data_IF_987820712460
#
_entry.id   IF_987820712460
#
_cell.length_a   1.000
_cell.length_b   1.000
_cell.length_c   1.000
_cell.angle_alpha   90.00
_cell.angle_beta   90.00
_cell.angle_gamma   90.00
#
_symmetry.space_group_name_H-M   'P 1'
#
loop_
_entity.id
_entity.type
_entity.pdbx_description
1 polymer ?
#
# COMPACT_ATOMS: atom_id res chain seq x y z
N UNK A 1 -41.91 9.45 -18.82
CA UNK A 1 -41.46 10.06 -20.11
C UNK A 1 -40.41 10.98 -19.84
N UNK A 2 -39.37 10.80 -18.86
CA UNK A 2 -38.48 11.47 -18.87
C UNK A 2 -36.79 10.53 -18.36
N UNK A 3 -36.99 9.18 -18.25
CA UNK A 3 -36.10 9.18 -18.17
C UNK A 3 -35.30 8.51 -19.62
N UNK A 4 -35.88 8.77 -20.72
CA UNK A 4 -35.26 8.38 -22.14
C UNK A 4 -34.63 9.45 -22.77
N UNK A 5 -34.69 10.73 -21.72
CA UNK A 5 -34.12 12.15 -22.31
C UNK A 5 -32.65 12.26 -22.06
N UNK A 6 -32.53 11.86 -20.33
CA UNK A 6 -31.30 11.88 -20.11
C UNK A 6 -30.05 11.04 -20.15
N UNK A 7 -30.79 9.80 -20.92
CA UNK A 7 -29.55 8.87 -21.38
C UNK A 7 -29.14 9.56 -23.17
N UNK A 8 -30.03 10.23 -24.09
CA UNK A 8 -29.93 11.33 -25.20
C UNK A 8 -28.55 11.84 -25.07
N UNK A 9 -28.35 12.69 -23.98
CA UNK A 9 -27.49 13.14 -23.24
C UNK A 9 -26.24 13.06 -23.17
N UNK A 10 -25.78 12.09 -23.40
CA UNK A 10 -24.97 11.07 -23.30
C UNK A 10 -23.84 10.13 -24.34
N UNK A 11 -24.52 10.76 -25.40
CA UNK A 11 -23.26 9.98 -26.67
C UNK A 11 -22.39 10.87 -26.69
N UNK A 12 -21.46 10.39 -26.47
CA UNK A 12 -19.72 10.86 -26.97
C UNK A 12 -19.65 11.07 -28.30
N UNK A 13 -19.02 12.44 -28.47
CA UNK A 13 -18.88 13.11 -30.01
C UNK A 13 -18.36 12.34 -30.58
N UNK A 14 -18.60 12.05 -31.82
CA UNK A 14 -18.90 11.07 -33.04
C UNK A 14 -16.86 11.60 -33.64
N UNK A 15 -16.60 12.74 -32.92
CA UNK A 15 -15.32 13.54 -33.70
C UNK A 15 -14.00 12.83 -32.93
N UNK A 16 -14.18 11.85 -31.90
CA UNK A 16 -12.62 11.37 -30.77
C UNK A 16 -12.57 10.04 -31.87
N UNK A 17 -12.73 9.45 -32.98
CA UNK A 17 -12.07 8.16 -33.36
C UNK A 17 -11.54 8.37 -34.34
N UNK A 18 -10.58 9.70 -34.48
CA UNK A 18 -9.62 9.94 -35.67
C UNK A 18 -8.04 9.07 -34.88
N UNK A 19 -7.87 7.70 -35.38
CA UNK A 19 -7.09 6.95 -35.12
C UNK A 19 -6.73 6.63 -33.16
N UNK A 20 -7.61 5.45 -33.18
CA UNK A 20 -7.14 4.19 -32.34
C UNK A 20 -6.15 3.58 -32.59
N UNK A 21 -4.86 3.14 -32.37
CA UNK A 21 -3.54 2.85 -32.56
C UNK A 21 -3.60 1.57 -31.60
N UNK A 22 -3.77 0.09 -32.88
CA UNK A 22 -4.47 -1.26 -32.52
C UNK A 22 -3.80 -1.75 -30.83
N UNK A 23 -2.72 -1.36 -30.42
CA UNK A 23 -1.69 -1.60 -29.13
C UNK A 23 -2.03 -0.55 -28.04
N UNK A 24 -2.97 0.65 -28.23
CA UNK A 24 -2.57 1.47 -27.35
C UNK A 24 -4.32 1.69 -26.62
N UNK A 25 -3.86 0.79 -25.24
CA UNK A 25 -5.52 0.98 -24.07
C UNK A 25 -5.39 2.41 -23.58
N UNK A 26 -6.50 3.22 -23.81
CA UNK A 26 -7.33 4.46 -23.35
C UNK A 26 -7.40 4.40 -22.20
N UNK A 27 -7.41 5.62 -21.75
CA UNK A 27 -7.80 5.65 -19.59
C UNK A 27 -8.89 5.67 -19.62
N UNK A 28 -9.78 5.84 -20.53
CA UNK A 28 -11.64 5.42 -20.60
C UNK A 28 -11.91 4.82 -20.09
N UNK A 29 -11.17 3.31 -20.56
CA UNK A 29 -11.59 1.86 -20.62
C UNK A 29 -12.02 1.59 -19.22
N UNK A 30 -13.40 0.92 -19.20
CA UNK A 30 -14.12 0.53 -17.96
C UNK A 30 -13.44 -1.37 -17.08
N UNK A 31 -12.70 -1.58 -18.30
CA UNK A 31 -12.23 -2.96 -17.76
C UNK A 31 -11.05 -2.30 -17.08
N UNK A 32 -10.37 -1.22 -17.26
CA UNK A 32 -9.17 -0.86 -16.62
C UNK A 32 -9.20 -0.36 -15.38
N UNK A 33 -10.26 -0.15 -14.96
CA UNK A 33 -10.61 0.54 -13.59
C UNK A 33 -11.00 -0.93 -12.72
N UNK A 34 -11.50 -1.78 -13.47
CA UNK A 34 -11.55 -3.08 -12.35
C UNK A 34 -10.00 -3.52 -12.24
N UNK A 35 -9.15 -3.48 -13.15
CA UNK A 35 -7.53 -3.90 -13.20
C UNK A 35 -6.82 -3.03 -12.46
N UNK A 36 -7.50 -1.66 -12.12
CA UNK A 36 -6.73 -0.55 -11.70
C UNK A 36 -6.92 -0.83 -9.39
N UNK A 37 -8.65 -2.08 -9.28
CA UNK A 37 -8.64 -1.96 -8.03
C UNK A 37 -8.31 -3.22 -7.71
N UNK A 38 -8.28 -4.46 -9.17
CA UNK A 38 -7.32 -6.17 -9.03
C UNK A 38 -5.79 -5.68 -8.27
N UNK A 39 -5.09 -4.78 -8.77
CA UNK A 39 -3.95 -4.21 -8.43
C UNK A 39 -3.85 -3.54 -6.84
N UNK A 40 -4.73 -2.25 -7.07
CA UNK A 40 -5.08 -2.09 -5.25
C UNK A 40 -5.08 -2.81 -4.51
N UNK A 41 -5.77 -4.09 -4.44
CA UNK A 41 -6.14 -4.88 -3.90
C UNK A 41 -4.78 -5.83 -3.92
N UNK A 42 -3.71 -6.11 -4.54
CA UNK A 42 -2.54 -6.85 -4.32
C UNK A 42 -1.48 -6.04 -3.78
N UNK A 43 -1.73 -5.03 -3.79
CA UNK A 43 -0.45 -4.36 -3.39
C UNK A 43 -0.74 -4.47 -1.77
N UNK A 44 -2.28 -4.38 -1.57
CA UNK A 44 -3.06 -4.25 0.15
C UNK A 44 -2.12 -5.69 0.41
N UNK A 45 -2.52 -6.79 0.16
CA UNK A 45 -2.14 -8.20 0.47
C UNK A 45 -0.34 -8.14 0.67
N UNK A 46 -0.13 -7.60 -0.32
CA UNK A 46 1.66 -7.50 -0.29
C UNK A 46 2.28 -6.83 0.77
N UNK A 47 1.22 -5.77 0.82
CA UNK A 47 1.43 -5.23 2.36
C UNK A 47 1.08 -5.04 3.38
N UNK A 48 0.52 -6.60 3.63
CA UNK A 48 0.04 -6.87 5.20
C UNK A 48 1.08 -8.86 4.70
N UNK A 49 1.28 -9.47 3.89
CA UNK A 49 1.80 -10.61 4.13
C UNK A 49 3.37 -10.32 4.05
N UNK A 50 4.09 -9.54 3.57
CA UNK A 50 5.46 -9.24 3.77
C UNK A 50 6.25 -8.74 4.75
N UNK A 51 5.50 -7.74 5.34
CA UNK A 51 6.00 -7.55 6.91
C UNK A 51 5.77 -8.01 8.02
N UNK A 52 4.79 -8.45 7.85
CA UNK A 52 4.49 -10.20 8.91
C UNK A 52 5.61 -11.33 8.67
N UNK A 53 5.57 -11.34 7.30
CA UNK A 53 6.78 -12.83 6.90
C UNK A 53 7.98 -12.57 7.34
N UNK A 54 8.75 -11.14 6.82
CA UNK A 54 10.11 -10.71 7.57
C UNK A 54 10.05 -10.65 8.97
N UNK A 55 8.84 -9.73 9.76
CA UNK A 55 9.11 -9.47 11.13
C UNK A 55 8.75 -10.61 12.23
N UNK A 56 7.99 -11.31 11.76
CA UNK A 56 8.03 -12.65 12.41
C UNK A 56 9.21 -13.64 12.16
N UNK A 57 10.13 -13.22 10.73
CA UNK A 57 11.10 -14.17 10.77
C UNK A 57 10.37 -15.80 9.97
N UNK A 58 8.94 -15.86 9.28
CA UNK A 58 8.63 -16.98 8.76
C UNK A 58 9.26 -17.64 8.06
N UNK A 59 9.68 -18.72 8.05
CA UNK A 59 10.35 -19.88 6.79
C UNK A 59 10.01 -20.69 6.26
N UNK A 60 8.81 -20.99 6.45
CA UNK A 60 7.91 -21.85 5.40
C UNK A 60 7.10 -21.15 4.54
N UNK A 61 8.02 -21.36 3.50
CA UNK A 61 7.92 -20.75 2.30
C UNK A 61 7.07 -21.17 1.17
N UNK A 62 6.72 -22.71 1.18
CA UNK A 62 5.68 -23.60 0.74
C UNK A 62 4.13 -22.60 1.14
N UNK A 63 4.17 -23.01 1.95
CA UNK A 63 2.29 -22.24 2.38
C UNK A 63 2.01 -21.55 1.74
N UNK A 64 3.26 -20.16 1.34
CA UNK A 64 2.94 -18.89 0.89
C UNK A 64 3.08 -18.78 -0.70
N UNK A 65 3.81 -19.71 -1.34
CA UNK A 65 4.73 -20.61 -2.77
C UNK A 65 3.32 -19.55 -3.86
N UNK A 66 2.05 -20.63 -3.62
CA UNK A 66 1.16 -20.12 -4.20
C UNK A 66 0.52 -18.70 -4.42
N UNK A 67 0.45 -17.80 -3.31
CA UNK A 67 0.19 -16.65 -3.30
C UNK A 67 1.72 -15.65 -4.25
N UNK A 68 2.66 -16.32 -3.55
CA UNK A 68 3.67 -15.23 -4.36
C UNK A 68 3.65 -15.52 -5.65
N UNK A 69 3.54 -16.50 -6.13
CA UNK A 69 3.39 -16.65 -7.81
C UNK A 69 2.28 -15.85 -8.51
N UNK A 70 1.54 -16.27 -7.84
CA UNK A 70 0.33 -15.34 -7.92
C UNK A 70 0.28 -13.43 -8.05
N UNK A 71 1.36 -12.95 -6.82
CA UNK A 71 1.81 -11.53 -6.85
C UNK A 71 2.44 -11.55 -7.96
N UNK A 72 3.47 -11.86 -8.49
CA UNK A 72 4.54 -12.08 -9.57
C UNK A 72 3.66 -12.00 -11.13
N UNK A 73 2.55 -13.02 -10.89
CA UNK A 73 1.91 -13.13 -12.11
C UNK A 73 1.10 -11.93 -12.82
N UNK A 74 0.44 -11.02 -11.32
CA UNK A 74 -0.39 -10.16 -11.74
C UNK A 74 0.81 -8.67 -11.71
N UNK A 75 1.62 -8.67 -11.58
CA UNK A 75 2.57 -7.79 -11.04
C UNK A 75 3.18 -7.53 -12.89
N UNK A 76 3.26 -8.47 -13.65
CA UNK A 76 3.87 -9.11 -14.72
C UNK A 76 2.65 -8.31 -15.65
N UNK A 77 1.72 -8.87 -15.44
CA UNK A 77 0.44 -8.12 -16.29
C UNK A 77 0.58 -6.65 -16.44
N UNK A 78 0.63 -6.16 -15.22
CA UNK A 78 0.10 -4.94 -14.78
C UNK A 78 1.38 -3.67 -15.44
N UNK A 79 2.82 -4.52 -15.51
CA UNK A 79 4.15 -3.93 -16.81
C UNK A 79 3.28 -3.55 -18.05
N UNK A 80 2.95 -4.86 -18.63
CA UNK A 80 2.26 -4.96 -20.00
C UNK A 80 1.46 -3.77 -20.52
N UNK A 81 0.62 -3.91 -19.08
CA UNK A 81 -0.52 -2.80 -19.58
C UNK A 81 -0.49 -1.47 -19.65
N UNK A 82 0.83 -1.13 -18.56
CA UNK A 82 1.25 0.12 -18.17
C UNK A 82 2.22 0.56 -19.06
N UNK A 83 2.86 -0.39 -20.09
CA UNK A 83 3.65 -0.35 -21.00
C UNK A 83 3.20 -0.08 -22.49
N UNK A 84 1.64 -0.13 -22.15
CA UNK A 84 0.75 -0.17 -23.46
C UNK A 84 -0.51 0.86 -23.14
N UNK A 85 -0.45 1.85 -21.94
CA UNK A 85 -2.06 2.23 -21.90
C UNK A 85 -1.36 4.00 -21.82
N UNK A 86 -2.28 4.75 -22.51
CA UNK A 86 -1.84 5.92 -23.09
C UNK A 86 -1.77 7.05 -21.66
N UNK A 87 -1.23 8.14 -21.91
CA UNK A 87 -1.50 8.83 -20.66
C UNK A 87 -1.84 10.34 -21.06
N UNK A 88 -1.86 11.29 -20.42
CA UNK A 88 -2.55 12.34 -20.26
C UNK A 88 -1.36 13.34 -20.12
N UNK A 89 -1.63 14.58 -20.83
CA UNK A 89 -0.59 15.58 -20.94
C UNK A 89 -1.48 17.10 -21.55
N UNK A 90 -1.27 17.68 -20.63
CA UNK A 90 -1.96 19.17 -20.52
C UNK A 90 -3.11 19.04 -21.28
N UNK A 91 -3.87 17.99 -20.85
CA UNK A 91 -5.53 17.63 -21.28
C UNK A 91 -5.96 16.67 -21.89
N UNK A 92 -4.56 16.44 -22.87
CA UNK A 92 -4.70 15.78 -24.19
C UNK A 92 -4.52 14.29 -23.80
N UNK A 93 -5.12 13.31 -24.50
CA UNK A 93 -4.83 11.92 -24.48
C UNK A 93 -3.72 11.42 -25.19
N UNK A 94 -2.17 11.37 -24.72
CA UNK A 94 -1.07 11.00 -26.06
C UNK A 94 -1.50 9.38 -26.09
N UNK A 95 -1.87 8.87 -27.20
CA UNK A 95 -1.59 7.73 -27.64
C UNK A 95 -0.26 6.98 -28.89
N UNK A 96 1.09 7.74 -28.40
CA UNK A 96 2.12 7.51 -29.23
C UNK A 96 2.98 6.47 -28.14
N UNK A 97 3.34 4.98 -28.91
CA UNK A 97 3.05 3.75 -27.99
C UNK A 97 5.02 4.02 -27.71
N UNK A 98 6.11 5.19 -28.76
CA UNK A 98 7.26 5.47 -28.24
C UNK A 98 7.61 6.02 -27.30
N UNK A 99 6.83 6.97 -27.43
CA UNK A 99 6.61 7.88 -25.95
C UNK A 99 5.71 7.29 -24.98
N UNK A 100 5.02 6.49 -24.89
CA UNK A 100 4.63 6.36 -23.68
C UNK A 100 5.58 5.20 -23.24
N UNK A 101 6.07 4.26 -23.83
CA UNK A 101 7.54 3.48 -23.70
C UNK A 101 8.55 4.15 -22.94
N UNK A 102 9.00 5.82 -23.75
CA UNK A 102 9.91 6.46 -22.76
C UNK A 102 9.98 7.09 -21.71
N UNK A 103 8.36 7.79 -21.50
CA UNK A 103 8.52 8.33 -20.39
C UNK A 103 8.12 7.01 -19.08
N UNK A 104 7.70 5.93 -19.70
CA UNK A 104 7.63 4.56 -18.47
C UNK A 104 8.77 4.27 -18.29
N UNK A 105 9.87 4.06 -18.95
CA UNK A 105 11.21 3.82 -18.64
C UNK A 105 11.89 4.58 -18.48
N UNK A 106 11.42 5.99 -17.77
CA UNK A 106 12.26 7.22 -17.26
C UNK A 106 11.56 7.21 -16.18
N UNK A 107 10.66 6.68 -15.67
CA UNK A 107 10.01 6.58 -14.68
C UNK A 107 9.43 5.57 -13.50
N UNK A 108 8.84 4.91 -13.55
CA UNK A 108 8.39 3.59 -13.22
C UNK A 108 8.84 1.90 -13.58
N UNK A 109 9.77 1.96 -15.38
CA UNK A 109 10.10 0.70 -14.95
C UNK A 109 10.73 0.09 -14.65
N UNK A 110 11.99 0.61 -14.15
CA UNK A 110 13.21 0.39 -12.92
C UNK A 110 12.92 -0.41 -11.96
N UNK A 111 11.97 0.12 -10.65
CA UNK A 111 11.18 -0.27 -9.95
C UNK A 111 10.13 -1.27 -10.05
N UNK A 112 9.92 -1.06 -10.91
CA UNK A 112 8.47 -2.34 -11.52
C UNK A 112 9.07 -3.52 -11.81
N UNK A 113 10.61 -3.89 -12.35
CA UNK A 113 11.15 -4.88 -12.96
C UNK A 113 11.84 -5.16 -11.93
N UNK A 114 12.48 -4.66 -10.97
CA UNK A 114 13.25 -4.98 -9.17
C UNK A 114 12.10 -5.62 -8.49
N UNK A 115 11.03 -5.44 -8.60
CA UNK A 115 9.88 -5.77 -7.61
C UNK A 115 9.20 -7.59 -8.35
N UNK A 116 9.80 -7.52 -9.41
CA UNK A 116 9.25 -8.68 -10.24
C UNK A 116 10.66 -9.96 -9.70
N UNK A 117 11.78 -9.67 -9.74
CA UNK A 117 12.78 -10.30 -9.53
C UNK A 117 11.91 -11.34 -8.24
N UNK A 118 11.89 -12.54 -7.97
CA UNK A 118 11.64 -13.14 -7.30
C UNK A 118 12.81 -13.67 -6.50
N UNK A 119 13.58 -12.87 -5.65
CA UNK A 119 14.54 -13.05 -5.23
C UNK A 119 14.95 -14.33 -3.77
N UNK A 120 13.87 -14.30 -3.28
CA UNK A 120 13.33 -15.47 -2.16
C UNK A 120 13.46 -17.03 -3.04
N UNK A 121 12.65 -17.17 -4.04
CA UNK A 121 13.04 -18.37 -4.73
C UNK A 121 14.34 -18.63 -5.04
N UNK A 122 15.13 -17.95 -5.46
CA UNK A 122 16.33 -18.02 -5.54
C UNK A 122 17.14 -18.20 -4.17
N UNK A 123 16.77 -17.65 -3.61
CA UNK A 123 17.30 -17.90 -1.65
C UNK A 123 17.21 -19.09 -1.28
N UNK A 124 15.81 -19.41 -1.51
CA UNK A 124 15.34 -21.55 -1.23
C UNK A 124 15.79 -21.98 -2.26
N UNK A 125 16.24 -21.96 -3.51
CA UNK A 125 16.50 -22.67 -4.34
C UNK A 125 18.12 -23.24 -3.97
N UNK A 126 18.64 -21.88 -3.34
CA UNK A 126 20.44 -22.44 -2.76
C UNK A 126 19.88 -22.80 -1.27
N UNK A 127 18.93 -23.16 -0.41
CA UNK A 127 18.94 -23.95 0.00
C UNK A 127 19.09 -22.66 1.59
N UNK A 128 19.30 -21.70 1.80
CA UNK A 128 19.04 -20.47 2.48
C UNK A 128 17.61 -19.35 2.44
N UNK A 129 16.47 -19.63 2.35
CA UNK A 129 15.67 -18.93 2.44
C UNK A 129 15.76 -17.64 3.48
N UNK A 130 15.75 -16.73 2.92
CA UNK A 130 15.94 -15.62 4.08
C UNK A 130 14.28 -14.53 3.59
N UNK A 131 13.47 -14.26 4.49
CA UNK A 131 12.69 -13.39 4.64
C UNK A 131 12.51 -12.11 4.11
N UNK A 132 14.05 -11.60 4.13
CA UNK A 132 14.47 -10.28 4.34
C UNK A 132 14.35 -10.08 2.24
N UNK A 133 14.65 -10.79 1.46
CA UNK A 133 14.69 -10.34 0.33
C UNK A 133 13.39 -10.42 -0.31
N UNK A 134 11.80 -10.59 0.54
CA UNK A 134 10.88 -10.05 0.22
C UNK A 134 10.83 -8.82 0.07
N UNK A 135 11.57 -8.15 0.89
CA UNK A 135 11.67 -6.70 1.11
C UNK A 135 11.09 -5.60 -0.39
N UNK A 136 12.12 -6.32 -1.43
CA UNK A 136 11.57 -6.06 -2.79
C UNK A 136 10.38 -6.02 -3.35
N UNK A 137 9.62 -6.80 -2.99
CA UNK A 137 8.17 -6.16 -3.74
C UNK A 137 7.70 -5.30 -2.77
N UNK A 138 8.04 -4.69 -1.66
CA UNK A 138 7.42 -3.37 -1.17
C UNK A 138 7.66 -2.00 -1.88
N UNK A 139 8.48 -2.29 -2.97
CA UNK A 139 8.67 -1.52 -3.83
C UNK A 139 7.91 -0.74 -4.68
N UNK A 140 6.28 -1.68 -4.96
CA UNK A 140 5.37 -1.15 -5.56
C UNK A 140 4.38 -0.79 -4.36
N UNK A 141 4.81 -0.27 -3.41
CA UNK A 141 4.05 0.66 -2.41
C UNK A 141 4.15 1.76 -2.91
N UNK A 142 5.01 2.28 -4.13
CA UNK A 142 4.71 3.75 -4.53
C UNK A 142 3.52 4.23 -5.15
N UNK A 143 3.02 3.08 -6.27
CA UNK A 143 2.18 2.80 -6.40
C UNK A 143 0.56 2.91 -6.33
N UNK A 144 0.33 3.00 -4.85
CA UNK A 144 -0.57 3.08 -3.94
C UNK A 144 -1.18 4.78 -4.12
N UNK A 145 -0.33 5.58 -4.36
CA UNK A 145 -0.74 6.86 -4.96
C UNK A 145 -1.45 6.85 -6.32
N UNK A 146 -0.74 6.40 -6.98
CA UNK A 146 -1.81 6.46 -8.60
C UNK A 146 -3.08 5.74 -8.58
N UNK A 147 -2.92 4.53 -7.63
CA UNK A 147 -4.50 3.42 -7.63
C UNK A 147 -5.23 4.81 -7.01
N UNK A 148 -4.57 5.14 -5.84
CA UNK A 148 -5.70 6.18 -4.80
C UNK A 148 -6.06 7.65 -5.59
N UNK A 149 -5.36 7.84 -6.26
CA UNK A 149 -5.62 8.93 -7.31
C UNK A 149 -6.73 8.48 -8.61
N UNK A 150 -6.67 7.30 -8.93
CA UNK A 150 -7.54 6.61 -9.58
C UNK A 150 -8.41 6.62 -9.64
N UNK A 151 -8.96 6.08 -7.84
CA UNK A 151 -9.93 5.95 -7.53
C UNK A 151 -10.83 7.23 -6.70
N UNK A 152 -10.00 8.16 -6.72
CA UNK A 152 -10.42 9.37 -5.97
C UNK A 152 -11.43 9.91 -7.36
N UNK A 153 -11.34 9.84 -9.11
CA UNK A 153 -11.34 10.13 -9.96
C UNK A 153 -12.71 9.28 -10.29
N UNK A 154 -12.90 8.60 -9.91
CA UNK A 154 -14.14 7.66 -10.16
C UNK A 154 -15.28 7.57 -9.14
N UNK A 155 -14.83 7.73 -7.69
CA UNK A 155 -15.21 7.52 -6.67
C UNK A 155 -16.46 8.85 -6.53
N UNK A 156 -17.86 8.88 -6.24
CA UNK A 156 -19.05 9.88 -6.13
C UNK A 156 -18.88 10.11 -4.98
N UNK A 157 -17.91 9.94 -4.13
CA UNK A 157 -17.71 10.60 -2.43
C UNK A 157 -17.04 11.78 -2.57
N UNK A 158 -17.73 12.61 -1.38
CA UNK A 158 -17.22 13.86 -1.34
C UNK A 158 -15.86 13.71 -1.05
N UNK A 159 -14.91 14.93 -1.58
CA UNK A 159 -13.51 14.52 -1.52
C UNK A 159 -13.10 14.90 0.37
N UNK A 160 -13.72 15.54 0.94
CA UNK A 160 -13.30 15.48 2.85
C UNK A 160 -13.90 13.88 3.05
N UNK A 161 -14.43 13.38 2.46
CA UNK A 161 -14.79 11.72 3.31
C UNK A 161 -13.49 10.60 2.77
N UNK A 162 -13.07 10.56 1.01
CA UNK A 162 -12.06 10.54 0.72
C UNK A 162 -10.55 10.70 0.94
N UNK A 163 -10.73 12.11 1.90
CA UNK A 163 -9.24 12.15 2.90
C UNK A 163 -9.86 11.21 4.05
N UNK A 164 -10.54 11.25 4.75
CA UNK A 164 -10.81 10.55 5.59
C UNK A 164 -10.74 9.58 5.49
N UNK A 165 -11.11 8.17 4.90
CA UNK A 165 -10.90 7.30 4.14
C UNK A 165 -9.49 6.71 4.28
N UNK A 166 -9.29 7.76 3.67
CA UNK A 166 -7.13 7.56 3.11
C UNK A 166 -6.22 7.80 4.40
N UNK A 167 -6.85 8.59 4.93
CA UNK A 167 -5.92 8.73 6.13
C UNK A 167 -6.15 7.72 7.16
N UNK A 168 -7.41 6.92 7.62
CA UNK A 168 -7.78 5.93 8.54
C UNK A 168 -6.80 4.52 7.66
N UNK A 169 -6.83 4.58 6.46
CA UNK A 169 -5.98 3.34 5.92
C UNK A 169 -4.37 3.44 5.81
N UNK A 170 -3.72 5.12 5.94
CA UNK A 170 -2.74 4.91 6.35
C UNK A 170 -2.66 4.99 7.67
N UNK A 171 -3.04 5.02 8.90
CA UNK A 171 -2.87 4.89 9.65
C UNK A 171 -2.72 3.48 10.45
N UNK A 172 -3.71 2.31 9.58
CA UNK A 172 -3.65 1.16 10.01
C UNK A 172 -2.76 0.59 9.21
N UNK A 173 -2.45 0.81 8.31
CA UNK A 173 -1.15 -0.05 7.79
C UNK A 173 0.65 0.58 8.12
N UNK A 174 0.48 1.93 8.51
CA UNK A 174 1.72 2.25 9.21
C UNK A 174 1.51 1.25 11.07
N UNK A 175 0.55 1.13 11.68
CA UNK A 175 0.66 0.60 12.45
C UNK A 175 0.93 -1.19 12.50
N UNK A 176 0.69 -1.15 11.63
CA UNK A 176 0.94 -3.07 10.74
C UNK A 176 2.30 -2.54 10.36
N UNK A 177 3.18 -2.03 9.96
CA UNK A 177 4.53 -2.09 9.32
C UNK A 177 5.69 -2.07 10.80
N UNK A 178 4.96 -0.60 11.48
CA UNK A 178 5.53 -0.62 12.68
C UNK A 178 5.15 -2.04 13.65
N UNK A 179 4.10 -2.38 13.84
CA UNK A 179 4.21 -3.57 14.65
C UNK A 179 5.52 -4.80 14.43
N UNK A 180 5.45 -4.93 12.89
CA UNK A 180 6.37 -5.87 12.50
C UNK A 180 7.39 -5.61 12.56
N UNK A 181 8.23 -4.70 12.13
CA UNK A 181 9.51 -3.96 12.54
C UNK A 181 9.97 -3.98 13.78
N UNK A 182 9.13 -3.54 14.85
CA UNK A 182 9.15 -3.83 16.30
C UNK A 182 9.37 -5.10 17.27
N UNK A 183 8.52 -6.35 16.05
CA UNK A 183 8.30 -8.09 16.46
C UNK A 183 10.08 -8.01 16.06
N UNK A 184 10.55 -7.37 14.79
CA UNK A 184 12.11 -8.39 14.17
C UNK A 184 13.00 -7.33 15.32
N UNK A 185 12.77 -6.32 15.57
CA UNK A 185 13.73 -5.85 16.70
C UNK A 185 13.61 -6.83 17.90
N UNK A 186 12.61 -7.18 18.63
CA UNK A 186 12.75 -7.80 19.66
C UNK A 186 13.38 -9.02 19.64
N UNK A 187 12.82 -9.64 18.47
CA UNK A 187 13.73 -11.09 17.50
C UNK A 187 15.56 -11.04 17.66
N UNK A 188 15.56 -10.23 17.03
CA UNK A 188 16.85 -9.67 16.77
C UNK A 188 17.70 -9.57 18.54
N UNK A 189 17.38 -8.96 19.12
CA UNK A 189 17.82 -8.11 20.56
C UNK A 189 17.84 -9.74 21.44
N UNK A 190 16.34 -10.29 21.87
CA UNK A 190 16.84 -11.88 21.81
C UNK A 190 16.41 -11.60 23.49
N UNK A 191 17.44 -12.22 24.11
CA UNK A 191 17.43 -12.07 25.52
C UNK A 191 17.74 -10.44 25.94
N UNK A 192 18.05 -9.75 25.87
CA UNK A 192 18.30 -8.47 25.71
C UNK A 192 16.93 -7.76 25.91
N UNK A 193 16.04 -8.02 25.45
CA UNK A 193 14.48 -7.56 25.13
C UNK A 193 13.42 -7.73 26.03
N UNK A 194 14.21 -8.76 27.35
CA UNK A 194 12.77 -9.63 27.90
C UNK A 194 11.87 -8.94 28.76
N UNK A 195 12.42 -8.03 29.71
CA UNK A 195 11.70 -7.57 31.02
C UNK A 195 10.40 -6.88 30.47
N UNK A 196 10.51 -5.60 29.80
CA UNK A 196 9.32 -4.42 29.51
C UNK A 196 7.77 -5.35 28.85
N UNK A 197 8.95 -5.28 27.22
CA UNK A 197 7.28 -5.79 26.32
C UNK A 197 7.41 -7.42 26.50
N UNK A 198 8.06 -8.17 26.61
CA UNK A 198 7.54 -9.67 26.88
C UNK A 198 7.13 -10.25 27.47
N UNK A 199 7.03 -9.72 28.98
CA UNK A 199 6.12 -10.07 30.52
C UNK A 199 7.05 -10.97 30.67
N UNK A 200 6.73 -11.32 32.32
CA UNK A 200 7.68 -12.47 32.64
C UNK A 200 7.25 -14.13 32.34
N UNK A 201 6.24 -13.76 30.95
CA UNK A 201 6.02 -15.24 30.42
C UNK A 201 6.22 -15.18 28.97
N UNK A 202 7.40 -13.88 28.59
CA UNK A 202 8.08 -14.83 27.21
C UNK A 202 7.41 -14.64 26.36
N UNK A 203 6.89 -13.67 25.75
CA UNK A 203 6.07 -13.91 24.62
C UNK A 203 6.51 -13.91 23.24
N UNK A 204 7.58 -14.77 23.34
CA UNK A 204 8.37 -15.18 22.10
C UNK A 204 7.56 -16.76 22.30
N UNK A 205 7.60 -17.27 23.13
CA UNK A 205 6.75 -18.69 23.58
C UNK A 205 5.31 -18.93 23.09
N UNK A 206 4.41 -17.78 22.68
CA UNK A 206 3.18 -17.14 22.11
C UNK A 206 2.93 -17.51 20.89
N UNK A 207 1.47 -17.82 20.59
CA UNK A 207 1.29 -18.31 19.11
C UNK A 207 1.47 -16.75 18.27
N UNK A 208 1.98 -16.99 16.73
CA UNK A 208 2.18 -16.16 15.64
C UNK A 208 0.62 -14.85 15.86
N UNK A 209 -0.78 -14.99 16.26
CA UNK A 209 -1.84 -13.95 16.45
C UNK A 209 -1.46 -13.47 17.55
N UNK A 210 -1.02 -14.11 18.68
CA UNK A 210 -1.13 -13.67 20.17
C UNK A 210 0.33 -12.67 19.95
N UNK A 211 1.23 -12.90 19.54
CA UNK A 211 2.62 -11.81 19.21
C UNK A 211 2.38 -10.57 18.15
N UNK A 212 1.25 -11.47 17.12
CA UNK A 212 0.75 -10.33 16.13
C UNK A 212 -0.11 -8.98 16.73
N UNK A 213 -0.83 -9.19 17.51
CA UNK A 213 -1.73 -8.59 18.06
C UNK A 213 -1.45 -7.66 19.20
N UNK A 214 -0.10 -8.06 19.97
CA UNK A 214 0.48 -7.11 20.92
C UNK A 214 1.30 -6.46 20.50
N UNK A 215 1.89 -6.58 19.18
CA UNK A 215 2.75 -5.51 18.23
C UNK A 215 1.79 -5.17 17.84
N UNK A 216 0.68 -5.25 17.60
CA UNK A 216 -0.01 -3.98 16.50
C UNK A 216 -0.65 -3.68 17.63
N UNK A 217 -0.97 -3.88 18.49
CA UNK A 217 -1.50 -2.87 20.04
C UNK A 217 -0.58 -2.23 20.62
N UNK A 218 1.09 -2.23 20.42
CA UNK A 218 1.90 -1.53 20.89
C UNK A 218 2.57 -0.24 19.67
N UNK A 219 2.20 -0.80 18.83
CA UNK A 219 2.34 0.26 17.57
C UNK A 219 1.46 1.64 18.04
N UNK A 220 -0.24 1.10 17.51
CA UNK A 220 -1.11 1.77 17.85
C UNK A 220 -0.94 2.69 19.04
N UNK A 221 -0.40 2.36 20.35
CA UNK A 221 -0.82 3.32 21.72
C UNK A 221 0.94 4.48 21.68
N UNK A 222 2.02 3.54 21.15
CA UNK A 222 2.54 4.28 20.87
C UNK A 222 2.96 5.07 19.95
N UNK A 223 2.22 5.23 18.94
CA UNK A 223 2.02 6.31 17.53
C UNK A 223 0.69 7.31 18.52
N UNK A 224 0.07 6.66 19.59
CA UNK A 224 -0.67 8.13 19.89
C UNK A 224 0.29 8.54 21.17
N UNK A 225 1.64 8.39 21.34
CA UNK A 225 2.20 8.97 22.65
C UNK A 225 1.82 8.42 24.46
N UNK A 226 0.73 7.73 24.13
CA UNK A 226 0.54 7.01 25.14
C UNK A 226 1.07 5.36 25.96
N UNK A 227 2.55 5.30 25.65
CA UNK A 227 3.35 3.85 25.38
C UNK A 227 3.38 4.18 27.34
N UNK A 228 3.05 3.15 27.67
CA UNK A 228 3.53 2.62 29.37
C UNK A 228 4.16 1.26 28.87
N UNK A 229 4.92 0.89 28.01
CA UNK A 229 6.16 -0.11 27.95
C UNK A 229 7.48 0.63 27.76
N UNK A 230 8.12 0.80 28.76
CA UNK A 230 9.49 1.24 28.54
C UNK A 230 10.29 0.65 27.73
N UNK A 231 11.35 0.90 26.63
CA UNK A 231 12.01 0.56 26.18
C UNK A 231 13.27 0.31 26.70
N UNK A 232 13.66 -0.93 27.01
CA UNK A 232 14.87 -1.89 27.29
C UNK A 232 15.97 -1.62 26.60
N UNK A 233 16.21 -1.53 25.45
CA UNK A 233 17.01 -1.39 24.61
C UNK A 233 17.49 -0.06 23.93
N UNK A 234 18.81 0.62 23.19
CA UNK A 234 18.69 2.00 22.85
C UNK A 234 18.40 1.79 21.55
N UNK A 235 18.00 0.39 20.51
CA UNK A 235 17.27 0.66 19.42
C UNK A 235 15.90 0.55 19.63
N UNK A 236 15.44 -0.20 20.52
CA UNK A 236 13.83 0.01 21.10
C UNK A 236 14.39 1.50 20.99
N UNK A 237 14.57 2.24 21.96
CA UNK A 237 14.18 3.59 22.38
C UNK A 237 14.34 4.48 21.28
N UNK A 238 15.43 4.37 20.20
CA UNK A 238 15.10 5.22 19.13
C UNK A 238 14.38 5.09 18.23
N UNK A 239 13.73 3.86 18.22
CA UNK A 239 12.97 3.43 17.11
C UNK A 239 11.28 3.77 17.65
N UNK A 240 10.84 3.85 19.35
CA UNK A 240 10.09 4.78 19.92
C UNK A 240 9.98 5.86 19.77
N UNK A 241 11.13 6.88 19.76
CA UNK A 241 11.10 8.12 19.37
C UNK A 241 10.34 8.15 18.11
N UNK A 242 10.71 8.16 16.82
CA UNK A 242 10.59 7.86 15.96
C UNK A 242 8.94 7.39 15.49
N UNK A 243 8.44 6.70 15.81
CA UNK A 243 7.16 6.31 16.02
C UNK A 243 6.60 7.28 16.76
N UNK A 244 6.53 7.55 17.65
CA UNK A 244 6.24 8.47 18.07
C UNK A 244 5.85 9.66 18.05
N UNK A 245 7.18 10.59 17.07
CA UNK A 245 7.23 11.84 16.04
C UNK A 245 6.09 11.48 14.83
N UNK A 246 6.32 10.46 14.43
CA UNK A 246 5.49 10.39 13.31
C UNK A 246 4.15 10.01 13.36
N UNK A 247 3.51 9.56 14.45
CA UNK A 247 2.38 9.33 15.05
C UNK A 247 2.08 10.77 15.78
N UNK A 248 2.01 11.34 16.21
CA UNK A 248 1.53 12.08 17.00
C UNK A 248 1.52 13.60 15.58
N UNK A 249 1.92 12.96 14.38
CA UNK A 249 2.19 14.32 13.61
C UNK A 249 1.23 14.00 12.30
N UNK A 250 0.61 12.59 12.35
CA UNK A 250 -0.17 11.99 11.78
C UNK A 250 -1.51 11.92 12.33
N UNK A 251 -1.65 11.80 13.45
CA UNK A 251 -2.91 12.35 14.23
C UNK A 251 -3.51 14.01 14.44
N UNK A 252 -2.36 14.54 14.60
CA UNK A 252 -2.85 15.91 14.22
C UNK A 252 -3.20 16.37 13.12
N UNK A 253 -2.83 15.84 11.83
CA UNK A 253 -3.19 16.08 10.50
C UNK A 253 -4.58 15.30 10.59
N UNK A 254 -5.02 14.53 10.89
CA UNK A 254 -6.24 13.48 11.13
C UNK A 254 -7.20 15.22 11.81
N UNK A 255 -6.77 15.16 13.22
CA UNK A 255 -7.40 16.16 13.80
C UNK A 255 -8.39 17.31 12.98
N UNK A 256 -6.94 18.08 12.13
CA UNK A 256 -7.08 18.92 11.26
C UNK A 256 -8.14 18.91 10.62
N UNK A 257 -8.08 17.77 9.54
CA UNK A 257 -8.62 17.68 8.71
C UNK A 257 -10.28 17.24 8.80
N UNK A 258 -10.27 16.58 10.17
CA UNK A 258 -12.08 16.46 10.59
C UNK A 258 -12.57 18.19 11.05
N UNK A 259 -11.67 18.63 11.69
CA UNK A 259 -11.81 19.86 12.17
C UNK A 259 -12.48 20.80 10.91
N UNK A 260 -11.51 20.72 9.87
CA UNK A 260 -11.79 21.13 8.49
C UNK A 260 -13.38 21.47 7.55
N UNK A 261 -13.87 19.83 7.80
CA UNK A 261 -15.05 18.62 7.37
C UNK A 261 -15.94 19.47 8.55
N UNK A 262 -16.26 19.74 9.16
CA UNK A 262 -17.15 19.81 10.62
C UNK A 262 -17.58 21.13 10.24
N UNK A 263 -16.41 22.12 10.29
CA UNK A 263 -16.67 23.49 9.50
C UNK A 263 -17.37 23.59 8.37
N UNK A 264 -16.88 22.77 7.45
CA UNK A 264 -17.47 23.15 5.98
C UNK A 264 -18.80 22.60 5.68
N UNK A 265 -19.31 21.45 6.78
CA UNK A 265 -20.54 21.03 6.74
C UNK A 265 -21.75 22.21 7.63
N UNK A 266 -20.87 22.73 8.77
CA UNK A 266 -21.85 23.48 9.03
C UNK A 266 -22.28 25.33 8.35
N UNK A 267 -21.33 26.08 7.82
CA UNK A 267 -21.44 27.00 6.73
C UNK A 267 -22.07 26.52 5.72
N UNK A 268 -22.33 24.86 5.72
CA UNK A 268 -23.74 24.68 4.05
C UNK A 268 -24.65 24.52 4.74
N UNK A 269 -25.00 24.84 5.48
CA UNK A 269 -26.67 24.85 6.23
C UNK A 269 -26.92 26.13 6.40
N UNK A 270 -26.25 27.64 6.58
CA UNK A 270 -26.40 28.98 6.36
C UNK A 270 -27.06 29.23 4.75
#
# INVERSE_FOLDING_TARGET
NSFCTLLAGAMPDARSDETRKPFVISLKEVWRGYWDLAMFITIVVVCIFVPLRIGFILREWQEWLALDIAVVIMYGIDVFIKAHTAYEHDGEEISDQKAILRRYARSWLVPDVLSLIPLEVFSAAIGHYEPAFLAGRLLRVGHLVTYFLAWERVSSLKPSIIRIVKSIFVVIFLAHFIGCIFQLIILLEGDAAKPAFTGSEGILEKSLPSRYIRSFYWSFVTMTGYNNTDPQTQTETIFSIFVTLIGISLFATIIGTVGSLVTNLDSSKL
#
